data_IF_222124927924
#
_entry.id   IF_222124927924
#
_cell.length_a   1.000
_cell.length_b   1.000
_cell.length_c   1.000
_cell.angle_alpha   90.00
_cell.angle_beta   90.00
_cell.angle_gamma   90.00
#
_symmetry.space_group_name_H-M   'P 1'
#
loop_
_entity.id
_entity.type
_entity.pdbx_description
1 polymer ?
#
# COMPACT_ATOMS: atom_id res chain seq x y z
N UNK A 1 -3.82 -66.22 94.81
CA UNK A 1 -4.24 -65.53 96.07
C UNK A 1 -4.40 -64.04 95.72
N UNK A 2 -5.88 -63.79 95.87
CA UNK A 2 -6.32 -62.54 96.55
C UNK A 2 -5.76 -61.12 95.89
N UNK A 3 -7.05 -59.92 95.58
CA UNK A 3 -8.45 -59.49 95.59
C UNK A 3 -8.28 -58.05 94.99
N UNK A 4 -9.43 -58.28 94.55
CA UNK A 4 -10.47 -56.43 94.42
C UNK A 4 -9.09 -55.65 93.90
N UNK A 5 -9.60 -53.99 93.45
CA UNK A 5 -10.86 -53.77 93.08
C UNK A 5 -10.95 -52.99 91.84
N UNK A 6 -11.99 -52.90 91.22
CA UNK A 6 -12.92 -51.38 90.94
C UNK A 6 -12.31 -50.21 90.75
N UNK A 7 -12.02 -49.43 89.76
CA UNK A 7 -12.98 -48.16 89.70
C UNK A 7 -13.02 -47.66 88.48
N UNK A 8 -14.30 -47.54 87.56
CA UNK A 8 -14.18 -46.84 86.35
C UNK A 8 -14.26 -45.17 86.77
N UNK A 9 -13.63 -44.89 85.69
CA UNK A 9 -13.92 -43.50 85.11
C UNK A 9 -14.13 -43.62 83.11
N UNK A 10 -15.63 -43.23 83.25
CA UNK A 10 -15.79 -42.70 81.82
C UNK A 10 -15.46 -41.54 81.65
N UNK A 11 -14.63 -41.60 80.73
CA UNK A 11 -14.06 -40.06 79.83
C UNK A 11 -15.23 -40.23 78.34
N UNK A 12 -15.93 -39.37 78.70
CA UNK A 12 -16.60 -39.26 77.33
C UNK A 12 -16.08 -38.33 76.34
N UNK A 13 -15.92 -38.97 75.13
CA UNK A 13 -15.49 -38.47 73.70
C UNK A 13 -16.16 -37.66 72.99
N UNK A 14 -16.18 -36.09 73.59
CA UNK A 14 -17.06 -34.98 72.63
C UNK A 14 -16.36 -34.66 71.35
N UNK A 15 -16.40 -35.60 70.27
CA UNK A 15 -16.39 -35.12 68.96
C UNK A 15 -17.20 -34.00 68.88
N UNK A 16 -16.17 -33.13 68.98
CA UNK A 16 -16.53 -31.38 68.24
C UNK A 16 -16.60 -31.62 66.60
N UNK A 17 -17.33 -31.39 66.17
CA UNK A 17 -17.79 -30.82 64.90
C UNK A 17 -17.01 -29.63 64.66
N UNK A 18 -16.05 -29.63 64.22
CA UNK A 18 -15.76 -27.94 63.50
C UNK A 18 -16.21 -27.42 62.13
N UNK A 19 -17.04 -27.64 61.97
CA UNK A 19 -18.28 -26.76 60.33
C UNK A 19 -16.58 -25.61 60.40
N UNK A 20 -15.79 -26.05 59.80
CA UNK A 20 -15.39 -25.11 58.61
C UNK A 20 -16.28 -24.54 57.70
N UNK A 21 -16.67 -23.35 58.46
CA UNK A 21 -16.98 -22.50 57.46
C UNK A 21 -16.13 -22.02 56.38
N UNK A 22 -16.42 -22.57 55.04
CA UNK A 22 -15.85 -21.70 53.54
C UNK A 22 -16.48 -21.01 53.41
N UNK A 23 -15.90 -19.89 53.62
CA UNK A 23 -16.22 -18.47 53.00
C UNK A 23 -15.50 -18.31 51.84
N UNK A 24 -16.77 -18.54 51.36
CA UNK A 24 -16.75 -18.54 49.70
C UNK A 24 -16.41 -16.80 49.94
N UNK A 25 -15.24 -16.19 49.87
CA UNK A 25 -15.17 -15.09 48.86
C UNK A 25 -16.03 -14.70 48.33
N UNK A 26 -16.96 -13.93 48.13
CA UNK A 26 -17.44 -13.16 47.14
C UNK A 26 -16.98 -12.84 46.30
N UNK A 27 -16.35 -13.49 44.75
CA UNK A 27 -16.30 -13.00 44.01
C UNK A 27 -17.06 -11.53 43.54
N UNK A 28 -16.60 -10.15 43.81
CA UNK A 28 -16.97 -8.99 43.96
C UNK A 28 -17.46 -8.87 42.05
N UNK A 29 -18.94 -9.11 41.74
CA UNK A 29 -19.39 -9.04 40.73
C UNK A 29 -19.20 -7.48 39.83
N UNK A 30 -18.68 -7.50 38.73
CA UNK A 30 -18.12 -6.37 37.85
C UNK A 30 -19.21 -5.88 37.83
N UNK A 31 -19.15 -4.51 38.30
CA UNK A 31 -20.53 -3.33 38.07
C UNK A 31 -20.25 -2.92 36.68
N UNK A 32 -21.45 -2.63 36.20
CA UNK A 32 -22.01 -2.11 34.54
C UNK A 32 -22.23 -0.66 34.63
N UNK A 33 -21.17 0.01 33.47
CA UNK A 33 -20.71 1.76 33.79
C UNK A 33 -21.78 2.27 32.34
N UNK A 34 -21.82 0.96 31.80
CA UNK A 34 -22.98 1.72 30.72
C UNK A 34 -23.50 0.33 29.55
N UNK A 35 -24.54 0.55 29.28
CA UNK A 35 -25.16 -0.23 28.31
C UNK A 35 -25.59 0.65 27.03
N UNK A 36 -24.65 0.10 25.72
CA UNK A 36 -24.74 0.32 24.67
C UNK A 36 -25.28 -0.36 23.44
N UNK A 37 -26.57 -0.43 23.26
CA UNK A 37 -27.55 -1.03 22.69
C UNK A 37 -27.58 -2.70 23.25
N UNK A 38 -26.84 -3.58 22.66
CA UNK A 38 -27.05 -4.91 22.88
C UNK A 38 -25.41 -5.40 23.90
N UNK A 39 -24.86 -4.26 23.65
CA UNK A 39 -23.36 -3.80 24.72
C UNK A 39 -23.10 -3.66 26.22
N UNK A 40 -22.48 -3.95 26.95
CA UNK A 40 -22.09 -2.98 28.15
C UNK A 40 -20.42 -2.55 27.99
N UNK A 41 -20.43 -1.56 29.29
CA UNK A 41 -18.88 -1.10 29.05
C UNK A 41 -18.91 -1.55 31.26
N UNK A 42 -17.59 -2.39 31.46
CA UNK A 42 -17.50 -2.51 32.65
C UNK A 42 -16.86 -1.64 33.58
N UNK A 43 -17.00 -1.75 35.01
CA UNK A 43 -15.68 -0.46 35.55
C UNK A 43 -14.49 -1.12 35.43
N UNK A 44 -14.02 -2.44 35.25
CA UNK A 44 -13.01 -2.96 35.27
C UNK A 44 -12.37 -2.52 33.70
N UNK A 45 -13.22 -2.45 32.88
CA UNK A 45 -12.83 -2.01 31.31
C UNK A 45 -12.29 -0.28 31.75
N UNK A 46 -13.30 0.41 32.30
CA UNK A 46 -13.01 1.96 32.95
C UNK A 46 -11.84 1.47 33.32
N UNK A 47 -11.60 0.90 34.29
CA UNK A 47 -10.58 1.16 35.36
C UNK A 47 -9.02 0.74 35.07
N UNK A 48 -8.90 -0.18 33.58
CA UNK A 48 -7.55 -0.61 33.18
C UNK A 48 -7.63 0.44 32.50
N UNK A 49 -8.21 0.73 31.57
CA UNK A 49 -7.84 1.89 30.52
C UNK A 49 -7.81 3.44 31.12
N UNK A 50 -8.73 3.92 32.02
CA UNK A 50 -7.61 5.23 32.91
C UNK A 50 -6.44 4.81 33.34
N UNK A 51 -6.30 3.86 34.02
CA UNK A 51 -4.55 3.89 33.92
C UNK A 51 -3.73 4.08 32.91
N UNK A 52 -4.21 3.30 31.96
CA UNK A 52 -3.28 3.27 31.06
C UNK A 52 -3.09 4.74 30.71
N UNK A 53 -4.14 5.71 30.06
CA UNK A 53 -3.96 7.01 29.70
C UNK A 53 -3.69 7.88 31.20
N UNK A 54 -3.71 7.71 32.19
CA UNK A 54 -2.82 8.53 33.44
C UNK A 54 -1.55 8.37 33.15
N UNK A 55 -0.82 7.06 33.19
CA UNK A 55 0.08 6.66 32.28
C UNK A 55 0.53 7.63 31.22
N UNK A 56 0.17 7.28 30.22
CA UNK A 56 0.78 8.00 28.73
C UNK A 56 0.90 9.59 29.23
N UNK A 57 0.01 10.19 30.00
CA UNK A 57 -0.22 11.52 30.13
C UNK A 57 0.91 11.96 30.92
N UNK A 58 1.34 11.34 31.77
CA UNK A 58 2.24 11.35 33.03
C UNK A 58 3.52 11.21 32.10
N UNK A 59 3.84 10.28 31.14
CA UNK A 59 4.83 9.88 30.26
C UNK A 59 5.09 10.83 29.42
N UNK A 60 4.15 11.97 28.77
CA UNK A 60 4.66 12.66 28.22
C UNK A 60 4.69 14.07 28.59
N UNK A 61 4.78 14.11 30.01
CA UNK A 61 5.00 15.95 30.92
C UNK A 61 3.60 16.29 30.60
N UNK A 62 2.55 15.84 30.23
CA UNK A 62 1.41 16.81 30.12
C UNK A 62 0.53 16.48 31.90
N UNK A 63 0.35 17.85 31.61
CA UNK A 63 -0.67 17.83 33.00
C UNK A 63 -1.76 17.41 32.83
N UNK A 64 -2.08 16.69 34.23
CA UNK A 64 -3.65 15.56 34.36
C UNK A 64 -4.56 16.29 34.44
N UNK A 65 -5.78 15.98 33.20
CA UNK A 65 -6.98 16.73 33.69
C UNK A 65 -7.38 16.61 35.03
N UNK A 66 -8.61 17.01 35.56
CA UNK A 66 -9.69 16.34 36.52
C UNK A 66 -10.16 15.06 36.21
N UNK A 67 -9.61 14.49 37.58
CA UNK A 67 -10.40 12.79 37.04
C UNK A 67 -11.37 12.61 36.81
N UNK A 68 -12.33 13.49 37.02
CA UNK A 68 -14.05 13.39 36.69
C UNK A 68 -13.85 13.55 35.37
N UNK A 69 -13.58 14.94 34.63
CA UNK A 69 -13.28 15.08 33.28
C UNK A 69 -13.07 13.76 32.46
N UNK A 70 -11.49 12.89 33.23
CA UNK A 70 -10.99 12.34 32.08
C UNK A 70 -11.89 10.84 32.30
N UNK A 71 -12.22 10.44 33.39
CA UNK A 71 -13.20 9.57 33.59
C UNK A 71 -14.42 9.61 32.46
N UNK A 72 -15.04 10.62 32.27
CA UNK A 72 -16.21 10.89 31.47
C UNK A 72 -15.76 10.59 29.87
N UNK A 73 -14.44 11.07 29.65
CA UNK A 73 -13.64 10.87 28.39
C UNK A 73 -13.39 9.43 27.90
N UNK A 74 -12.47 8.80 29.24
CA UNK A 74 -12.78 7.45 28.72
C UNK A 74 -14.07 6.53 28.60
N UNK A 75 -14.79 6.89 29.39
CA UNK A 75 -16.09 6.14 29.54
C UNK A 75 -16.79 6.26 28.34
N UNK A 76 -16.79 7.86 27.00
CA UNK A 76 -17.04 8.38 26.18
C UNK A 76 -16.56 7.10 25.22
N UNK A 77 -14.93 7.47 25.04
CA UNK A 77 -14.03 6.39 24.12
C UNK A 77 -14.31 5.28 24.17
N UNK A 78 -14.55 4.74 25.23
CA UNK A 78 -15.47 3.28 25.42
C UNK A 78 -16.73 2.39 24.91
N UNK A 79 -17.52 3.72 25.23
CA UNK A 79 -18.94 3.42 24.53
C UNK A 79 -18.74 3.37 22.85
N UNK A 80 -17.55 4.46 22.31
CA UNK A 80 -17.69 4.36 20.55
C UNK A 80 -16.78 3.33 19.89
N UNK A 81 -15.93 2.62 21.15
CA UNK A 81 -15.30 2.02 20.55
C UNK A 81 -16.19 0.57 20.52
N UNK A 82 -17.04 0.37 21.55
CA UNK A 82 -17.95 -0.72 21.81
C UNK A 82 -19.16 -0.81 20.66
N UNK A 83 -19.53 0.31 20.45
CA UNK A 83 -20.63 0.61 18.88
C UNK A 83 -19.36 0.06 17.63
N UNK A 84 -18.06 0.75 17.48
CA UNK A 84 -17.62 0.46 16.44
C UNK A 84 -17.24 -1.59 16.30
N UNK A 85 -17.02 -2.05 17.62
CA UNK A 85 -16.97 -3.48 17.23
C UNK A 85 -18.68 -4.51 17.32
N UNK A 86 -19.44 -3.80 17.56
CA UNK A 86 -20.97 -4.22 17.46
C UNK A 86 -20.76 -3.97 15.82
N UNK A 87 -21.14 -2.63 15.07
CA UNK A 87 -21.05 -2.91 13.84
C UNK A 87 -19.87 -3.71 13.42
N UNK A 88 -18.43 -3.72 13.48
CA UNK A 88 -17.85 -4.52 12.73
C UNK A 88 -18.00 -5.99 13.00
N UNK A 89 -18.51 -6.37 13.78
CA UNK A 89 -19.52 -7.96 14.03
C UNK A 89 -20.68 -8.20 13.20
N UNK A 90 -21.64 -6.88 13.20
CA UNK A 90 -22.76 -6.31 12.10
C UNK A 90 -22.22 -6.94 10.10
N UNK A 91 -20.78 -6.59 10.23
CA UNK A 91 -20.60 -6.60 8.91
C UNK A 91 -19.72 -7.27 8.35
N UNK A 92 -19.42 -8.28 9.29
CA UNK A 92 -18.77 -9.93 9.60
C UNK A 92 -16.93 -9.20 9.23
N UNK A 93 -16.85 -8.50 9.73
CA UNK A 93 -15.13 -7.78 9.88
C UNK A 93 -14.53 -9.01 10.67
N UNK A 94 -13.64 -9.56 10.17
CA UNK A 94 -12.85 -10.60 11.26
C UNK A 94 -11.56 -10.39 10.65
N UNK A 95 -10.56 -9.95 11.88
CA UNK A 95 -9.54 -9.95 11.94
C UNK A 95 -8.90 -11.76 12.57
N UNK A 96 -7.81 -12.40 11.74
CA UNK A 96 -7.54 -13.36 11.78
C UNK A 96 -6.17 -13.75 12.68
N UNK A 97 -5.61 -14.64 13.14
CA UNK A 97 -4.62 -14.79 13.89
C UNK A 97 -3.43 -13.80 13.27
N UNK A 98 -3.01 -14.59 12.05
CA UNK A 98 -1.84 -14.00 11.76
C UNK A 98 -1.57 -12.85 11.38
N UNK A 99 -2.68 -11.92 11.27
CA UNK A 99 -2.84 -10.50 10.97
C UNK A 99 -1.88 -10.02 12.74
N UNK A 100 -2.97 -10.65 13.50
CA UNK A 100 -2.49 -9.86 15.27
C UNK A 100 -1.26 -9.91 14.82
N UNK A 101 -0.44 -11.37 14.79
CA UNK A 101 1.23 -11.77 15.38
C UNK A 101 1.70 -10.80 14.65
N UNK A 102 1.48 -10.26 13.01
CA UNK A 102 1.94 -9.29 12.37
C UNK A 102 1.92 -8.12 13.00
N UNK A 103 1.26 -7.70 13.74
CA UNK A 103 1.21 -6.12 14.08
C UNK A 103 1.86 -6.51 15.70
N UNK A 104 1.31 -7.27 16.31
CA UNK A 104 2.43 -7.49 17.77
C UNK A 104 3.88 -7.13 17.53
N UNK A 105 4.18 -8.54 15.85
CA UNK A 105 6.29 -8.50 16.22
C UNK A 105 6.29 -6.60 15.87
N UNK A 106 5.23 -6.07 14.77
CA UNK A 106 5.71 -4.51 14.11
C UNK A 106 5.42 -3.85 15.40
N UNK A 107 5.04 -4.05 16.65
CA UNK A 107 4.72 -3.40 17.87
C UNK A 107 6.33 -4.00 18.86
N UNK A 108 6.88 -4.93 18.81
CA UNK A 108 8.32 -5.38 19.55
C UNK A 108 9.37 -4.45 18.29
N UNK A 109 9.13 -4.86 17.09
CA UNK A 109 10.38 -3.95 16.76
C UNK A 109 9.72 -2.54 15.92
N UNK A 110 9.06 -2.01 16.49
CA UNK A 110 8.95 -0.56 16.32
C UNK A 110 9.84 0.14 18.14
N UNK A 111 9.68 -0.41 19.30
CA UNK A 111 10.18 -0.71 20.22
C UNK A 111 11.53 -0.71 20.52
N UNK A 112 11.87 -1.86 19.50
CA UNK A 112 13.54 -2.53 19.12
C UNK A 112 13.80 -3.26 20.71
N UNK A 113 12.74 -4.32 20.77
CA UNK A 113 12.99 -5.16 21.94
C UNK A 113 12.06 -6.37 21.02
N UNK A 114 12.81 -7.31 21.94
CA UNK A 114 12.68 -8.90 21.61
C UNK A 114 11.38 -9.44 22.06
N UNK A 115 11.16 -10.60 21.86
CA UNK A 115 9.36 -10.82 22.03
C UNK A 115 9.07 -11.52 23.07
N UNK A 116 10.41 -11.94 23.85
CA UNK A 116 10.73 -12.54 25.32
C UNK A 116 10.28 -10.86 26.05
N UNK A 117 10.85 -9.80 26.25
CA UNK A 117 11.14 -8.30 26.35
C UNK A 117 9.53 -7.65 26.15
N UNK A 118 8.76 -7.98 25.04
CA UNK A 118 7.71 -7.92 24.93
C UNK A 118 6.76 -8.25 25.99
N UNK A 119 6.49 -9.87 26.02
CA UNK A 119 5.65 -10.33 26.91
C UNK A 119 6.13 -9.68 28.70
N UNK A 120 7.43 -9.66 29.39
CA UNK A 120 7.84 -9.06 30.22
C UNK A 120 7.21 -7.79 30.23
N UNK A 121 7.44 -6.36 29.62
CA UNK A 121 6.99 -5.50 29.47
C UNK A 121 4.96 -5.37 29.03
N UNK A 122 4.32 -6.16 28.29
CA UNK A 122 2.93 -6.52 28.90
C UNK A 122 2.64 -7.16 30.33
N UNK A 123 3.58 -8.02 31.06
CA UNK A 123 3.57 -8.74 32.40
C UNK A 123 3.43 -7.45 33.02
N UNK A 124 4.43 -6.44 33.47
CA UNK A 124 5.07 -5.31 34.44
C UNK A 124 3.76 -4.37 34.31
N UNK A 125 2.63 -4.32 33.16
CA UNK A 125 1.87 -3.24 33.34
C UNK A 125 0.52 -4.03 33.53
N UNK A 126 0.69 -5.14 33.98
CA UNK A 126 -0.43 -6.20 34.80
C UNK A 126 -1.62 -6.32 33.71
N UNK A 127 -1.14 -6.67 32.19
CA UNK A 127 -1.63 -7.56 31.20
C UNK A 127 -1.10 -8.66 31.24
N UNK A 128 -1.75 -9.75 30.25
CA UNK A 128 -1.84 -11.06 30.01
C UNK A 128 -1.62 -10.89 28.81
N UNK A 129 -0.49 -12.11 28.18
CA UNK A 129 -0.26 -12.09 26.20
C UNK A 129 -1.72 -11.40 25.84
N UNK A 130 -2.47 -12.83 26.67
CA UNK A 130 -3.81 -13.34 25.49
C UNK A 130 -4.80 -11.95 25.96
N UNK A 131 -4.73 -11.23 27.03
CA UNK A 131 -5.96 -9.89 27.28
C UNK A 131 -5.32 -8.50 25.69
N UNK A 132 -3.63 -8.88 26.20
CA UNK A 132 -3.30 -7.84 24.84
C UNK A 132 -3.52 -7.89 23.30
N UNK A 133 -3.19 -9.53 23.36
CA UNK A 133 -3.69 -10.00 21.81
C UNK A 133 -5.05 -9.77 21.75
N UNK A 134 -6.23 -9.78 22.78
CA UNK A 134 -7.57 -9.51 22.44
C UNK A 134 -7.59 -7.99 22.37
N UNK A 135 -6.97 -7.02 22.62
CA UNK A 135 -7.09 -5.80 22.77
C UNK A 135 -6.32 -5.46 21.37
N UNK A 136 -5.14 -5.91 20.48
CA UNK A 136 -4.51 -5.90 19.87
C UNK A 136 -6.09 -5.99 18.59
N UNK A 137 -6.70 -7.21 18.27
CA UNK A 137 -7.49 -7.82 17.70
C UNK A 137 -8.32 -6.65 17.48
N UNK A 138 -9.08 -6.02 18.66
CA UNK A 138 -9.94 -5.26 18.74
C UNK A 138 -9.70 -3.69 18.07
N UNK A 139 -8.51 -3.32 18.44
CA UNK A 139 -7.72 -2.38 17.86
C UNK A 139 -7.75 -2.49 16.31
N UNK A 140 -7.27 -3.43 15.60
CA UNK A 140 -7.40 -3.73 14.24
C UNK A 140 -8.35 -3.64 13.45
N UNK A 141 -9.78 -4.36 14.16
CA UNK A 141 -10.92 -4.55 14.09
C UNK A 141 -11.77 -3.31 13.74
N UNK A 142 -11.63 -2.15 14.92
CA UNK A 142 -11.78 -0.70 14.78
C UNK A 142 -11.46 -0.06 13.51
N UNK A 143 -10.01 -0.03 13.32
CA UNK A 143 -9.56 0.23 11.90
C UNK A 143 -9.73 -0.01 11.32
N UNK A 144 -10.09 -0.90 10.82
CA UNK A 144 -10.43 -1.85 10.03
C UNK A 144 -11.96 -1.79 9.55
N UNK A 145 -13.08 -0.86 10.23
CA UNK A 145 -14.48 -0.65 10.23
C UNK A 145 -14.22 0.62 10.27
N UNK A 146 -13.03 1.43 10.79
CA UNK A 146 -13.40 2.72 10.21
C UNK A 146 -13.29 3.08 8.50
N UNK A 147 -11.99 2.36 8.30
CA UNK A 147 -11.21 2.45 6.65
C UNK A 147 -12.49 2.29 5.94
N UNK A 148 -13.21 1.18 6.54
CA UNK A 148 -14.27 0.32 5.23
C UNK A 148 -15.21 1.51 5.06
N UNK A 149 -15.97 1.62 6.15
CA UNK A 149 -17.38 2.60 6.26
C UNK A 149 -17.07 4.46 6.36
N UNK A 150 -15.69 5.06 6.31
CA UNK A 150 -15.57 6.00 5.91
C UNK A 150 -14.77 6.44 4.58
N UNK A 151 -13.92 4.90 4.27
CA UNK A 151 -14.05 5.49 2.68
C UNK A 151 -15.61 5.43 1.82
N UNK A 152 -16.40 4.44 2.42
CA UNK A 152 -17.71 4.35 1.53
C UNK A 152 -18.30 5.66 1.18
N UNK A 153 -17.76 7.16 2.27
CA UNK A 153 -19.15 7.64 2.50
C UNK A 153 -17.82 8.95 1.66
N UNK A 154 -16.72 9.35 1.76
CA UNK A 154 -16.00 10.17 0.95
C UNK A 154 -16.59 10.11 -0.34
N UNK A 155 -16.71 11.00 -1.48
CA UNK A 155 -17.23 11.76 -2.59
C UNK A 155 -16.50 12.49 -2.91
N UNK A 156 -15.38 11.83 -4.01
CA UNK A 156 -14.65 13.28 -4.66
C UNK A 156 -14.97 13.21 -6.22
N UNK A 157 -15.38 14.70 -6.29
CA UNK A 157 -15.95 14.62 -7.76
C UNK A 157 -14.40 14.86 -8.56
N UNK A 158 -14.70 15.11 -10.02
CA UNK A 158 -13.75 15.09 -10.93
C UNK A 158 -13.49 16.72 -11.29
N UNK A 159 -14.31 17.83 -10.21
CA UNK A 159 -13.87 18.78 -10.05
C UNK A 159 -12.85 19.39 -9.23
N UNK A 160 -13.23 18.25 -7.87
CA UNK A 160 -12.42 18.56 -7.04
C UNK A 160 -10.89 18.38 -7.18
N UNK A 161 -10.45 16.94 -7.94
CA UNK A 161 -9.09 16.44 -8.77
C UNK A 161 -8.85 17.44 -9.78
N UNK A 162 -9.56 18.75 -10.52
CA UNK A 162 -8.79 19.59 -11.12
C UNK A 162 -8.15 20.59 -10.37
N UNK A 163 -9.03 20.96 -9.00
CA UNK A 163 -8.68 22.36 -8.28
C UNK A 163 -7.32 21.80 -7.45
N UNK A 164 -7.36 20.16 -7.04
CA UNK A 164 -6.26 19.61 -6.50
C UNK A 164 -4.95 19.58 -6.94
N UNK A 165 -5.51 19.49 -8.17
CA UNK A 165 -3.97 19.47 -9.44
C UNK A 165 -3.81 20.78 -10.11
N UNK A 166 -4.74 21.86 -9.89
CA UNK A 166 -4.35 23.47 -9.54
C UNK A 166 -3.58 23.52 -8.78
N UNK A 167 -3.45 23.40 -7.58
CA UNK A 167 -2.80 23.67 -6.12
C UNK A 167 -1.42 23.81 -6.24
N UNK A 168 -0.47 24.62 -5.59
CA UNK A 168 0.39 24.17 -5.62
C UNK A 168 1.22 22.28 -4.94
N UNK A 169 0.17 22.16 -4.38
CA UNK A 169 0.25 20.42 -3.76
C UNK A 169 0.38 19.69 -5.03
N UNK A 170 -0.88 19.83 -5.86
CA UNK A 170 -1.10 19.09 -6.95
C UNK A 170 -0.23 19.27 -8.02
N UNK A 171 0.65 20.74 -8.19
CA UNK A 171 1.37 20.72 -9.17
C UNK A 171 3.01 19.96 -8.38
N UNK A 172 3.63 20.30 -7.48
CA UNK A 172 4.27 19.42 -6.71
C UNK A 172 4.04 18.01 -6.84
N UNK A 173 2.98 17.50 -7.19
CA UNK A 173 2.93 15.56 -7.50
C UNK A 173 2.98 15.46 -8.96
N UNK A 174 2.58 16.87 -9.47
CA UNK A 174 2.44 16.55 -11.00
C UNK A 174 4.26 17.04 -11.54
N UNK A 175 4.90 17.71 -11.06
CA UNK A 175 6.53 18.01 -11.12
C UNK A 175 7.58 16.68 -11.55
N UNK A 176 7.78 17.05 -12.87
CA UNK A 176 8.52 15.70 -13.45
C UNK A 176 9.66 16.47 -13.06
N UNK A 177 10.77 15.26 -12.76
CA UNK A 177 12.27 15.34 -12.52
C UNK A 177 12.39 14.99 -14.14
N UNK A 178 13.84 15.80 -14.06
CA UNK A 178 14.50 15.59 -15.73
C UNK A 178 16.05 15.45 -14.92
N UNK A 179 16.45 14.68 -15.82
CA UNK A 179 17.88 14.11 -15.88
C UNK A 179 18.69 14.74 -17.01
N UNK A 180 19.90 15.70 -16.50
CA UNK A 180 20.23 17.08 -17.62
C UNK A 180 21.58 16.77 -17.52
N UNK A 181 22.28 16.80 -19.08
CA UNK A 181 23.76 17.07 -19.43
C UNK A 181 23.61 18.44 -19.68
N UNK A 182 24.87 19.34 -19.44
CA UNK A 182 24.71 20.65 -19.40
C UNK A 182 26.34 20.67 -20.15
N UNK A 183 26.19 21.62 -21.54
CA UNK A 183 27.82 22.40 -21.79
C UNK A 183 27.61 23.51 -21.74
N UNK A 184 29.07 24.34 -21.06
CA UNK A 184 29.34 25.60 -21.58
C UNK A 184 30.18 26.14 -21.59
N UNK A 185 30.42 26.72 -23.23
CA UNK A 185 31.60 28.03 -23.71
C UNK A 185 31.10 28.97 -23.13
N UNK A 186 32.48 29.01 -22.21
CA UNK A 186 32.10 30.09 -21.60
C UNK A 186 32.53 31.73 -22.35
N UNK A 187 31.81 32.69 -22.06
CA UNK A 187 32.09 34.00 -23.05
C UNK A 187 32.39 34.80 -21.65
N UNK A 188 33.78 35.87 -22.03
CA UNK A 188 33.77 37.19 -21.21
C UNK A 188 32.51 37.81 -21.22
N UNK A 189 32.43 38.87 -19.89
CA UNK A 189 30.92 39.91 -20.04
C UNK A 189 31.06 41.15 -20.94
N UNK A 190 32.07 40.99 -22.12
CA UNK A 190 32.17 42.10 -22.89
C UNK A 190 33.26 40.86 -24.86
N UNK A 191 32.97 39.93 -25.02
CA UNK A 191 33.56 39.61 -25.63
C UNK A 191 33.83 40.02 -26.95
N UNK A 192 35.22 39.55 -27.02
CA UNK A 192 35.49 40.82 -28.70
C UNK A 192 35.30 39.58 -29.90
N UNK A 193 35.58 40.08 -30.77
CA UNK A 193 35.37 39.35 -32.69
C UNK A 193 36.30 37.80 -32.28
N UNK A 194 37.48 38.16 -31.79
CA UNK A 194 37.94 37.02 -31.63
C UNK A 194 37.58 35.67 -30.49
N UNK A 195 36.84 35.96 -29.85
CA UNK A 195 36.33 35.37 -28.49
C UNK A 195 35.17 34.74 -29.47
N UNK A 196 34.23 35.32 -29.71
CA UNK A 196 33.20 35.07 -30.55
C UNK A 196 33.48 34.00 -31.84
N UNK A 197 34.32 34.04 -32.34
CA UNK A 197 35.08 33.41 -33.33
C UNK A 197 35.42 32.01 -32.50
N UNK A 198 36.19 31.89 -32.01
CA UNK A 198 36.71 30.93 -31.03
C UNK A 198 35.25 30.43 -30.47
N UNK A 199 34.73 30.20 -29.57
CA UNK A 199 32.97 30.24 -29.56
C UNK A 199 32.55 29.26 -30.26
N UNK A 200 32.34 30.15 -31.71
CA UNK A 200 31.46 29.67 -32.94
C UNK A 200 32.18 28.41 -33.44
N UNK A 201 33.22 28.28 -33.40
CA UNK A 201 34.41 26.98 -33.86
C UNK A 201 33.72 25.88 -32.90
N UNK A 202 34.01 26.13 -31.26
CA UNK A 202 33.61 25.06 -30.26
C UNK A 202 32.30 24.60 -30.65
N UNK A 203 31.20 25.40 -30.92
CA UNK A 203 30.22 25.22 -31.21
C UNK A 203 29.91 24.13 -32.31
N UNK A 204 30.29 24.48 -33.55
CA UNK A 204 30.97 23.49 -34.84
C UNK A 204 31.52 21.76 -34.24
N UNK A 205 32.35 22.23 -33.59
CA UNK A 205 32.78 21.04 -33.20
C UNK A 205 32.00 20.13 -32.22
N UNK A 206 31.22 20.87 -31.53
CA UNK A 206 30.28 20.22 -30.72
C UNK A 206 28.99 19.69 -31.32
N UNK A 207 28.31 20.31 -32.64
CA UNK A 207 27.86 19.58 -33.21
C UNK A 207 28.27 18.58 -33.97
N UNK A 208 28.98 18.72 -34.63
CA UNK A 208 29.95 17.51 -35.35
C UNK A 208 30.08 16.38 -34.74
N UNK A 209 30.17 16.44 -33.66
CA UNK A 209 30.11 15.28 -32.48
C UNK A 209 29.13 14.77 -32.06
N UNK A 210 27.94 15.17 -31.92
CA UNK A 210 27.20 14.75 -31.92
C UNK A 210 26.23 14.23 -33.12
N UNK A 211 26.53 15.00 -33.96
CA UNK A 211 25.75 14.58 -35.75
C UNK A 211 26.41 13.29 -35.93
N UNK A 212 27.95 12.51 -35.38
CA UNK A 212 28.52 11.52 -35.43
C UNK A 212 28.25 10.18 -34.51
N UNK A 213 27.60 10.91 -33.60
CA UNK A 213 26.99 9.86 -32.50
C UNK A 213 27.77 9.65 -31.19
N UNK A 214 28.39 10.58 -31.15
CA UNK A 214 29.69 10.59 -29.94
C UNK A 214 28.58 10.72 -28.60
N UNK A 215 29.39 10.39 -27.43
CA UNK A 215 28.01 10.73 -26.47
C UNK A 215 28.73 11.75 -25.59
N UNK A 216 26.97 12.10 -25.31
CA UNK A 216 27.48 13.62 -24.69
C UNK A 216 28.39 13.67 -23.48
N UNK A 217 27.92 13.03 -22.69
CA UNK A 217 29.42 12.85 -21.69
C UNK A 217 30.54 13.28 -22.51
N UNK A 218 31.22 12.36 -22.87
CA UNK A 218 32.69 12.62 -23.93
C UNK A 218 32.70 13.95 -24.45
N UNK A 219 31.60 14.35 -25.58
CA UNK A 219 31.74 15.68 -25.92
C UNK A 219 31.82 17.29 -24.45
N UNK A 220 31.10 16.46 -23.25
CA UNK A 220 31.14 17.75 -22.22
C UNK A 220 32.27 17.89 -22.21
N UNK A 221 33.10 16.46 -21.49
CA UNK A 221 34.22 16.67 -21.12
C UNK A 221 35.88 17.01 -21.96
N UNK A 222 35.44 17.13 -23.01
CA UNK A 222 36.12 17.70 -24.22
C UNK A 222 36.14 19.21 -24.06
N UNK A 223 35.21 20.04 -24.07
CA UNK A 223 34.67 21.09 -24.91
C UNK A 223 34.07 21.94 -24.18
N UNK A 224 33.28 21.52 -22.31
CA UNK A 224 32.54 22.25 -21.72
C UNK A 224 33.80 23.01 -20.88
N UNK A 225 33.06 23.96 -20.66
CA UNK A 225 33.66 24.89 -19.59
C UNK A 225 33.24 25.09 -18.08
N UNK A 226 32.11 23.80 -18.03
CA UNK A 226 31.54 23.85 -16.70
C UNK A 226 32.15 23.22 -15.53
N UNK A 227 31.78 23.25 -14.57
CA UNK A 227 32.61 22.87 -12.96
C UNK A 227 32.22 21.32 -13.41
N UNK A 228 31.46 20.54 -14.18
CA UNK A 228 30.67 19.41 -14.01
C UNK A 228 30.88 19.33 -15.40
N UNK A 229 31.90 19.32 -16.24
CA UNK A 229 32.32 18.71 -17.21
C UNK A 229 33.34 17.61 -17.42
N UNK A 230 34.12 17.01 -16.29
CA UNK A 230 34.38 16.22 -16.22
C UNK A 230 34.07 14.85 -15.82
N UNK A 231 32.63 15.42 -15.37
CA UNK A 231 31.89 14.43 -15.08
C UNK A 231 30.47 14.05 -15.82
N UNK A 232 31.06 14.59 -17.41
CA UNK A 232 30.38 14.18 -18.40
C UNK A 232 29.39 15.56 -18.50
N UNK A 233 29.51 16.58 -18.21
CA UNK A 233 28.31 17.25 -17.93
C UNK A 233 26.63 17.26 -16.63
N UNK A 234 26.89 16.37 -16.46
CA UNK A 234 25.26 16.18 -15.65
C UNK A 234 25.43 17.01 -14.66
N UNK A 235 24.07 17.31 -14.67
CA UNK A 235 23.38 18.16 -13.59
C UNK A 235 22.65 17.53 -12.45
N UNK A 236 22.96 15.88 -12.89
CA UNK A 236 21.88 15.34 -12.14
C UNK A 236 20.67 15.50 -12.49
N UNK A 237 20.03 14.49 -11.41
CA UNK A 237 17.82 14.82 -11.06
C UNK A 237 17.51 16.42 -10.52
N UNK A 238 16.51 17.13 -11.48
CA UNK A 238 16.15 18.32 -11.48
C UNK A 238 14.44 18.24 -11.47
N UNK A 239 13.95 18.97 -10.53
CA UNK A 239 12.32 18.99 -10.61
C UNK A 239 12.02 20.10 -11.59
N UNK A 240 11.58 20.07 -12.26
CA UNK A 240 11.08 21.04 -13.40
C UNK A 240 10.97 22.50 -12.76
N UNK A 241 10.48 22.54 -11.70
CA UNK A 241 10.00 23.72 -10.72
C UNK A 241 11.66 24.38 -10.32
N UNK A 242 12.70 23.66 -10.57
CA UNK A 242 13.56 23.85 -9.65
C UNK A 242 15.04 24.19 -10.61
N UNK A 243 14.32 23.92 -12.23
CA UNK A 243 15.09 24.11 -13.84
C UNK A 243 15.10 26.22 -13.55
N UNK A 244 16.76 26.27 -13.96
CA UNK A 244 16.96 27.38 -14.47
C UNK A 244 16.09 28.09 -15.49
N UNK A 245 15.29 29.32 -15.43
CA UNK A 245 14.26 29.63 -16.91
C UNK A 245 15.01 29.15 -17.84
N UNK A 246 16.19 29.69 -18.01
CA UNK A 246 16.69 29.32 -19.41
C UNK A 246 16.28 28.14 -20.27
N UNK A 247 16.76 27.03 -19.15
CA UNK A 247 16.53 25.17 -19.60
C UNK A 247 15.02 24.94 -19.16
N UNK A 248 14.18 25.80 -18.52
CA UNK A 248 13.15 25.02 -17.99
C UNK A 248 11.83 24.80 -19.13
N UNK A 249 11.73 25.85 -20.30
CA UNK A 249 11.12 25.20 -21.90
C UNK A 249 11.87 24.41 -22.33
N UNK A 250 12.89 24.54 -23.16
CA UNK A 250 13.62 23.64 -24.27
C UNK A 250 13.28 21.89 -23.15
N UNK A 251 13.75 21.88 -22.02
CA UNK A 251 13.63 20.70 -21.63
C UNK A 251 12.51 19.90 -21.62
N UNK A 252 11.39 20.79 -21.00
CA UNK A 252 9.94 19.98 -21.48
C UNK A 252 9.61 20.08 -22.82
N UNK A 253 10.02 20.61 -23.93
CA UNK A 253 9.49 20.12 -25.02
C UNK A 253 10.40 19.16 -25.76
N UNK A 254 11.73 18.76 -25.30
CA UNK A 254 12.61 17.95 -25.75
C UNK A 254 12.08 16.60 -25.59
N UNK A 255 12.58 15.54 -26.32
CA UNK A 255 12.38 13.83 -25.97
C UNK A 255 13.67 13.49 -25.23
N UNK A 256 13.56 12.09 -24.87
CA UNK A 256 14.94 11.49 -24.42
C UNK A 256 15.82 11.35 -25.47
N UNK A 257 17.39 11.98 -24.97
CA UNK A 257 18.44 11.89 -26.19
C UNK A 257 18.88 12.85 -26.67
N UNK A 258 17.37 13.84 -27.08
CA UNK A 258 17.36 15.29 -27.51
C UNK A 258 18.58 16.09 -27.10
N UNK A 259 19.71 16.82 -27.76
CA UNK A 259 20.56 17.77 -27.94
C UNK A 259 19.54 19.18 -27.99
N UNK A 260 19.89 20.35 -27.36
CA UNK A 260 19.25 21.61 -27.93
C UNK A 260 20.07 22.41 -29.00
N UNK A 261 19.47 23.19 -29.12
CA UNK A 261 20.45 24.23 -29.87
C UNK A 261 21.11 24.97 -28.93
N UNK A 262 22.22 26.04 -29.18
CA UNK A 262 23.01 26.84 -28.60
C UNK A 262 22.11 27.83 -27.80
N UNK A 263 21.85 27.86 -26.83
CA UNK A 263 21.19 28.53 -25.83
C UNK A 263 22.42 30.07 -25.33
N UNK A 264 22.22 31.28 -26.03
CA UNK A 264 22.85 32.05 -25.49
C UNK A 264 22.45 33.25 -24.04
N UNK A 265 23.50 33.51 -23.17
CA UNK A 265 23.30 34.33 -22.00
C UNK A 265 24.38 34.84 -21.41
N UNK A 266 24.34 35.52 -20.87
CA UNK A 266 25.60 36.44 -20.53
C UNK A 266 27.32 36.03 -19.78
N UNK A 267 26.73 34.55 -19.32
CA UNK A 267 27.84 34.06 -19.66
C UNK A 267 28.57 32.71 -20.70
N UNK A 268 27.95 33.08 -21.80
CA UNK A 268 28.47 32.38 -22.87
C UNK A 268 27.68 31.65 -23.79
N UNK A 269 27.50 30.32 -24.48
CA UNK A 269 26.53 29.64 -24.80
C UNK A 269 26.76 28.53 -24.23
N UNK A 270 25.10 27.65 -23.77
CA UNK A 270 24.86 26.63 -23.44
C UNK A 270 24.43 25.41 -24.21
N UNK A 271 24.79 24.46 -24.25
CA UNK A 271 24.12 23.10 -24.99
C UNK A 271 23.70 22.23 -23.95
N UNK A 272 22.33 21.39 -23.81
CA UNK A 272 21.99 21.09 -22.99
C UNK A 272 21.22 19.68 -23.83
N UNK A 273 21.56 18.62 -22.85
CA UNK A 273 20.59 17.16 -23.57
C UNK A 273 19.61 17.23 -22.44
N UNK A 274 18.16 16.51 -22.83
CA UNK A 274 17.66 15.42 -21.86
C UNK A 274 18.32 13.99 -21.88
N UNK A 275 19.01 13.58 -20.50
CA UNK A 275 19.58 12.34 -20.23
C UNK A 275 18.55 11.67 -20.20
N UNK A 276 16.80 11.79 -18.86
CA UNK A 276 16.63 10.74 -18.74
C UNK A 276 15.13 11.66 -17.93
N UNK A 277 13.87 11.44 -17.93
CA UNK A 277 13.01 11.85 -17.51
C UNK A 277 11.94 10.89 -16.50
N UNK A 278 11.52 11.23 -15.59
CA UNK A 278 10.55 10.93 -14.29
C UNK A 278 9.34 11.45 -13.94
N UNK A 279 8.65 10.65 -13.29
CA UNK A 279 7.36 11.53 -12.84
C UNK A 279 6.15 10.56 -12.73
N UNK A 280 5.16 11.45 -12.13
CA UNK A 280 3.65 10.71 -12.15
C UNK A 280 2.95 11.03 -12.85
N UNK A 281 3.05 12.14 -13.65
CA UNK A 281 2.90 12.43 -14.73
C UNK A 281 3.24 12.01 -16.47
N UNK A 282 4.48 11.02 -16.21
CA UNK A 282 4.89 10.16 -17.11
C UNK A 282 5.06 8.93 -17.04
N UNK A 283 4.54 8.18 -17.11
CA UNK A 283 4.28 6.68 -16.77
C UNK A 283 3.27 5.82 -17.91
N UNK A 284 4.59 5.07 -18.51
CA UNK A 284 3.88 4.00 -19.84
C UNK A 284 4.19 2.83 -18.85
N UNK A 285 2.68 1.98 -19.55
CA UNK A 285 2.69 0.68 -19.42
C UNK A 285 2.89 -0.06 -20.56
N UNK A 286 3.40 -0.95 -20.40
CA UNK A 286 3.20 -1.76 -21.89
C UNK A 286 2.25 -2.78 -21.50
N UNK A 287 1.18 -3.05 -22.58
CA UNK A 287 0.01 -4.18 -22.34
C UNK A 287 0.28 -4.91 -24.36
N UNK A 288 -0.65 -6.16 -23.20
CA UNK A 288 -0.60 -7.63 -24.39
C UNK A 288 -2.03 -7.41 -24.61
N UNK A 289 -2.53 -7.60 -26.04
CA UNK A 289 -4.00 -8.38 -25.80
C UNK A 289 -3.57 -9.54 -26.14
N UNK A 290 -4.43 -10.52 -25.33
CA UNK A 290 -4.10 -11.92 -25.40
C UNK A 290 -5.62 -12.32 -26.06
N UNK A 291 -5.82 -13.59 -26.36
CA UNK A 291 -6.42 -14.34 -26.78
C UNK A 291 -6.62 -15.87 -25.85
N UNK A 292 -6.85 -16.11 -24.96
CA UNK A 292 -7.22 -17.41 -24.19
C UNK A 292 -7.98 -18.22 -24.18
N UNK A 293 -7.57 -19.95 -24.25
CA UNK A 293 -8.30 -20.82 -24.26
C UNK A 293 -8.18 -21.82 -22.92
N UNK A 294 -8.96 -22.15 -22.01
CA UNK A 294 -8.59 -23.08 -20.90
C UNK A 294 -9.71 -24.06 -21.37
N UNK A 295 -8.65 -25.57 -20.91
CA UNK A 295 -9.19 -26.93 -20.82
C UNK A 295 -9.06 -26.97 -19.15
N UNK A 296 -10.54 -27.35 -18.38
CA UNK A 296 -10.41 -28.08 -17.55
C UNK A 296 -10.19 -29.40 -17.05
N UNK A 297 -9.54 -30.46 -16.49
CA UNK A 297 -9.94 -31.80 -15.66
C UNK A 297 -11.51 -31.61 -15.18
N UNK A 298 -12.73 -32.35 -15.07
CA UNK A 298 -13.72 -32.24 -14.25
C UNK A 298 -14.31 -33.88 -14.35
N UNK A 299 -15.07 -33.59 -13.63
CA UNK A 299 -15.85 -35.20 -13.25
C UNK A 299 -16.46 -36.10 -14.61
N UNK A 300 -16.30 -35.78 -16.08
CA UNK A 300 -16.38 -36.46 -17.16
C UNK A 300 -14.85 -36.23 -18.00
N UNK A 301 -13.85 -35.26 -18.00
CA UNK A 301 -12.77 -35.28 -18.49
C UNK A 301 -11.56 -35.45 -17.66
N UNK A 302 -11.04 -36.64 -17.83
CA UNK A 302 -9.78 -36.97 -17.49
C UNK A 302 -8.70 -35.41 -17.24
N UNK A 303 -7.63 -35.77 -16.46
CA UNK A 303 -6.28 -34.91 -16.73
C UNK A 303 -5.53 -34.99 -18.40
N UNK A 304 -5.42 -36.39 -18.20
CA UNK A 304 -5.00 -37.05 -19.95
C UNK A 304 -6.00 -36.87 -21.18
N UNK A 305 -7.48 -36.90 -21.22
CA UNK A 305 -7.89 -36.02 -21.79
C UNK A 305 -8.13 -34.92 -22.06
N UNK A 306 -7.82 -33.65 -20.92
CA UNK A 306 -7.64 -32.84 -21.13
C UNK A 306 -6.38 -32.53 -21.90
N UNK A 307 -5.64 -33.07 -21.60
CA UNK A 307 -4.30 -32.79 -22.30
C UNK A 307 -4.42 -33.09 -23.84
N UNK A 308 -4.85 -34.17 -24.07
CA UNK A 308 -5.03 -34.69 -25.67
C UNK A 308 -5.84 -33.68 -26.32
N UNK A 309 -7.13 -33.23 -25.78
CA UNK A 309 -8.05 -32.10 -26.04
C UNK A 309 -7.13 -31.09 -26.56
N UNK A 310 -6.64 -30.43 -25.56
CA UNK A 310 -5.50 -28.80 -25.53
C UNK A 310 -4.49 -29.23 -27.03
N UNK A 311 -4.08 -30.17 -26.87
CA UNK A 311 -2.93 -30.80 -27.97
C UNK A 311 -3.82 -30.48 -29.47
N UNK A 312 -4.93 -31.17 -29.49
CA UNK A 312 -5.68 -31.32 -30.88
C UNK A 312 -6.35 -29.97 -30.75
N UNK A 313 -6.35 -29.17 -30.04
CA UNK A 313 -6.93 -27.80 -30.49
C UNK A 313 -6.10 -27.02 -30.80
N UNK A 314 -4.71 -27.41 -30.25
CA UNK A 314 -3.76 -26.46 -30.80
C UNK A 314 -3.21 -26.49 -32.42
N UNK A 315 -3.45 -27.84 -32.89
CA UNK A 315 -2.78 -28.49 -33.76
C UNK A 315 -3.86 -27.62 -34.87
N UNK A 316 -5.14 -27.15 -34.53
CA UNK A 316 -6.40 -27.18 -35.44
C UNK A 316 -5.85 -25.71 -35.51
N UNK A 317 -5.24 -25.13 -34.70
CA UNK A 317 -5.08 -23.62 -34.80
C UNK A 317 -3.91 -23.24 -35.28
N UNK A 318 -3.06 -24.37 -35.41
CA UNK A 318 -1.86 -24.18 -36.19
C UNK A 318 -2.12 -24.18 -38.02
N UNK A 319 -2.85 -25.61 -37.93
CA UNK A 319 -3.55 -25.69 -39.40
C UNK A 319 -4.46 -24.56 -39.83
N UNK A 320 -4.72 -23.39 -39.35
CA UNK A 320 -5.42 -21.90 -39.77
C UNK A 320 -7.30 -21.97 -39.38
N UNK A 321 -7.38 -22.68 -38.30
CA UNK A 321 -8.84 -23.04 -37.42
C UNK A 321 -8.81 -21.55 -36.90
N UNK A 322 -9.74 -20.86 -36.53
CA UNK A 322 -10.41 -19.60 -35.60
C UNK A 322 -10.48 -19.73 -34.52
N UNK A 323 -9.47 -18.79 -33.75
CA UNK A 323 -9.15 -19.06 -32.16
C UNK A 323 -10.55 -18.46 -31.51
N UNK A 324 -11.37 -17.65 -32.29
CA UNK A 324 -12.04 -17.09 -31.64
C UNK A 324 -13.96 -18.09 -31.61
N UNK A 325 -13.64 -18.72 -32.33
CA UNK A 325 -14.58 -20.10 -32.88
C UNK A 325 -14.44 -21.32 -32.07
N UNK A 326 -12.81 -21.80 -31.82
CA UNK A 326 -12.47 -22.83 -31.23
C UNK A 326 -12.78 -22.27 -29.37
N UNK A 327 -12.67 -21.32 -29.01
CA UNK A 327 -12.57 -20.56 -27.55
C UNK A 327 -14.45 -20.33 -27.52
N UNK A 328 -15.07 -20.45 -28.42
CA UNK A 328 -16.31 -20.33 -27.98
C UNK A 328 -16.63 -21.42 -27.80
N UNK A 329 -16.24 -22.17 -28.62
CA UNK A 329 -16.55 -24.17 -28.79
C UNK A 329 -15.99 -25.04 -27.81
N UNK A 330 -15.25 -24.96 -26.85
CA UNK A 330 -14.30 -25.67 -26.81
C UNK A 330 -13.65 -24.99 -25.01
N UNK A 331 -13.38 -23.76 -24.36
CA UNK A 331 -12.70 -23.13 -23.86
C UNK A 331 -13.99 -23.01 -22.56
N UNK A 332 -13.24 -24.24 -21.01
CA UNK A 332 -13.88 -23.98 -19.55
C UNK A 332 -13.80 -22.35 -19.58
N UNK A 333 -13.05 -21.25 -19.90
CA UNK A 333 -13.12 -20.20 -19.47
C UNK A 333 -14.56 -19.48 -19.59
N UNK A 334 -15.22 -19.16 -18.32
CA UNK A 334 -16.40 -18.61 -18.52
C UNK A 334 -16.91 -17.76 -18.75
N UNK A 335 -15.53 -16.97 -18.26
CA UNK A 335 -15.18 -15.15 -18.53
C UNK A 335 -15.04 -15.16 -19.91
N UNK A 336 -14.09 -15.66 -20.42
CA UNK A 336 -13.74 -15.48 -22.08
C UNK A 336 -14.15 -16.08 -22.96
N UNK A 337 -14.40 -17.21 -22.83
CA UNK A 337 -14.88 -18.55 -24.03
C UNK A 337 -15.99 -17.58 -24.80
N UNK A 338 -17.38 -16.76 -23.94
CA UNK A 338 -18.34 -16.23 -24.68
C UNK A 338 -17.97 -15.48 -25.58
N UNK A 339 -17.08 -14.37 -25.95
CA UNK A 339 -16.15 -13.69 -26.49
C UNK A 339 -15.39 -14.16 -27.30
N UNK A 340 -15.27 -15.52 -27.51
CA UNK A 340 -13.99 -15.86 -28.13
C UNK A 340 -12.74 -16.30 -27.80
N UNK A 341 -12.42 -16.60 -26.48
CA UNK A 341 -11.28 -16.09 -25.29
C UNK A 341 -10.89 -15.16 -25.34
N UNK A 342 -11.40 -13.58 -26.08
CA UNK A 342 -10.76 -12.40 -25.63
C UNK A 342 -10.60 -11.98 -23.95
N UNK A 343 -9.10 -11.79 -23.94
CA UNK A 343 -9.18 -11.36 -22.65
C UNK A 343 -8.83 -9.74 -22.25
N UNK A 344 -8.78 -9.36 -23.49
CA UNK A 344 -8.19 -7.89 -23.61
C UNK A 344 -7.05 -7.33 -23.67
N UNK A 345 -7.01 -6.03 -23.17
CA UNK A 345 -5.86 -5.53 -22.93
C UNK A 345 -4.89 -6.03 -21.68
N UNK A 346 -3.98 -6.72 -21.35
CA UNK A 346 -3.17 -6.90 -19.89
C UNK A 346 -2.16 -6.15 -19.73
N UNK A 347 -1.88 -5.75 -18.29
CA UNK A 347 -1.01 -5.48 -17.79
C UNK A 347 0.15 -6.19 -17.70
N UNK A 348 1.43 -6.38 -17.55
CA UNK A 348 2.47 -7.12 -16.93
C UNK A 348 1.74 -7.44 -15.75
N UNK A 349 2.16 -8.67 -14.77
CA UNK A 349 2.02 -9.45 -13.85
C UNK A 349 0.50 -9.70 -13.54
N UNK A 350 -0.83 -9.56 -14.80
CA UNK A 350 -2.14 -9.86 -14.78
C UNK A 350 -2.19 -10.99 -15.09
N UNK A 351 -1.50 -11.97 -15.04
CA UNK A 351 -1.81 -13.28 -14.92
C UNK A 351 -0.95 -14.20 -14.36
N UNK A 352 -1.48 -14.96 -14.14
CA UNK A 352 -0.57 -16.31 -13.23
C UNK A 352 0.69 -16.47 -13.44
N UNK A 353 1.81 -16.63 -12.98
CA UNK A 353 3.37 -16.96 -13.34
C UNK A 353 3.71 -17.73 -14.56
N UNK A 354 2.89 -18.31 -14.44
CA UNK A 354 3.53 -19.70 -16.00
C UNK A 354 3.07 -18.88 -16.88
N UNK A 355 1.63 -18.33 -17.15
CA UNK A 355 1.30 -18.25 -17.85
C UNK A 355 1.79 -16.48 -18.73
N UNK A 356 2.11 -15.80 -17.46
CA UNK A 356 2.79 -15.01 -17.17
C UNK A 356 3.95 -14.94 -18.35
N UNK A 357 5.10 -15.93 -17.91
CA UNK A 357 6.23 -16.34 -18.60
C UNK A 357 6.35 -17.00 -20.32
N UNK A 358 5.22 -17.43 -20.19
CA UNK A 358 4.71 -18.17 -21.30
C UNK A 358 4.75 -17.17 -22.31
N UNK A 359 3.63 -15.94 -22.18
CA UNK A 359 3.38 -13.96 -22.80
C UNK A 359 4.66 -13.23 -22.95
N UNK A 360 5.47 -13.51 -22.44
CA UNK A 360 6.28 -12.66 -22.47
C UNK A 360 7.31 -12.82 -23.70
N UNK A 361 7.95 -14.39 -23.65
CA UNK A 361 8.45 -14.79 -24.81
C UNK A 361 7.25 -15.09 -26.25
N UNK A 362 6.60 -15.40 -26.22
CA UNK A 362 6.00 -14.83 -27.61
C UNK A 362 5.96 -13.42 -28.43
N UNK A 363 5.93 -13.61 -29.73
CA UNK A 363 5.99 -12.35 -30.47
C UNK A 363 4.69 -12.11 -30.70
N UNK A 364 4.12 -11.49 -31.46
CA UNK A 364 2.36 -10.89 -32.04
C UNK A 364 2.01 -11.76 -32.90
N UNK A 365 1.16 -12.62 -32.89
CA UNK A 365 0.46 -13.41 -33.68
C UNK A 365 0.90 -14.77 -33.84
N UNK A 366 1.42 -14.55 -32.50
CA UNK A 366 2.21 -16.23 -32.18
C UNK A 366 1.07 -16.43 -31.22
N UNK A 367 0.74 -18.30 -31.45
CA UNK A 367 0.61 -19.28 -30.51
C UNK A 367 1.13 -19.98 -29.64
N UNK A 368 1.14 -20.26 -28.45
CA UNK A 368 1.74 -20.71 -27.32
C UNK A 368 1.54 -22.15 -27.70
N UNK A 369 2.70 -22.93 -27.35
CA UNK A 369 2.25 -24.23 -26.57
C UNK A 369 1.31 -24.54 -25.99
N UNK A 370 0.78 -25.74 -25.74
CA UNK A 370 -0.01 -25.75 -24.45
C UNK A 370 1.05 -26.03 -22.80
N UNK A 371 -0.05 -24.85 -22.44
CA UNK A 371 0.62 -24.52 -20.86
C UNK A 371 -0.16 -25.38 -19.70
N UNK A 372 0.18 -26.35 -18.87
CA UNK A 372 -0.16 -26.79 -17.97
C UNK A 372 0.24 -25.80 -16.47
N UNK A 373 -1.01 -25.50 -15.59
CA UNK A 373 -1.47 -25.01 -14.50
C UNK A 373 -1.97 -25.84 -13.75
N UNK A 374 -1.60 -25.30 -12.54
CA UNK A 374 -3.07 -25.69 -11.05
C UNK A 374 -4.08 -26.29 -11.75
N UNK A 375 -4.42 -25.89 -12.45
CA UNK A 375 -6.24 -25.55 -13.02
C UNK A 375 -6.44 -26.57 -14.03
N UNK A 376 -5.50 -26.36 -14.79
CA UNK A 376 -6.14 -27.19 -16.18
C UNK A 376 -4.77 -26.94 -17.06
N UNK A 377 -5.41 -27.13 -18.36
CA UNK A 377 -4.43 -26.31 -19.64
C UNK A 377 -5.05 -25.06 -20.58
N UNK A 378 -3.77 -24.20 -20.98
CA UNK A 378 -4.06 -22.97 -21.43
C UNK A 378 -3.68 -22.78 -23.03
N UNK A 379 -3.95 -22.60 -23.85
CA UNK A 379 -3.44 -21.59 -25.00
C UNK A 379 -3.56 -20.22 -24.86
N UNK A 380 -2.28 -19.59 -25.09
CA UNK A 380 -2.45 -17.93 -25.57
C UNK A 380 -2.09 -17.60 -26.91
N UNK A 381 -2.24 -16.77 -27.20
CA UNK A 381 -2.33 -16.28 -28.83
C UNK A 381 -1.95 -14.95 -28.55
N UNK A 382 -1.04 -14.00 -28.73
CA UNK A 382 -0.71 -12.47 -28.79
C UNK A 382 -1.72 -12.22 -29.76
N UNK A 383 -1.86 -11.05 -29.34
CA UNK A 383 -3.16 -10.59 -30.46
C UNK A 383 -1.86 -9.39 -30.89
N UNK A 384 -2.12 -8.10 -29.50
CA UNK A 384 -1.61 -6.88 -30.46
C UNK A 384 -0.51 -6.82 -28.99
N UNK A 385 0.84 -6.05 -29.01
CA UNK A 385 1.64 -5.01 -28.12
C UNK A 385 1.34 -3.81 -27.82
N UNK A 386 1.01 -3.03 -26.85
CA UNK A 386 1.24 -1.33 -27.04
C UNK A 386 2.15 -0.87 -26.42
N UNK A 387 2.44 0.35 -26.23
CA UNK A 387 2.63 1.02 -24.62
C UNK A 387 1.92 2.24 -24.63
N UNK A 388 1.27 2.06 -23.42
CA UNK A 388 -0.21 2.97 -22.99
C UNK A 388 0.63 3.94 -22.22
N UNK A 389 0.57 5.31 -22.27
CA UNK A 389 0.60 6.16 -21.24
C UNK A 389 -0.21 6.56 -20.49
N UNK A 390 -0.10 6.13 -19.04
CA UNK A 390 -0.56 5.94 -17.78
C UNK A 390 -0.50 6.76 -17.10
N UNK A 391 0.12 8.05 -17.52
CA UNK A 391 0.45 9.35 -16.63
C UNK A 391 -0.20 10.13 -16.20
N UNK A 392 -1.36 10.23 -16.91
CA UNK A 392 -2.26 11.24 -16.56
C UNK A 392 -3.31 10.17 -15.52
N UNK A 393 -3.75 9.65 -16.06
CA UNK A 393 -4.31 8.31 -15.09
C UNK A 393 -4.21 8.24 -13.77
N UNK A 394 -2.65 7.71 -13.61
CA UNK A 394 -1.92 7.92 -12.24
C UNK A 394 -1.90 9.07 -11.68
N UNK A 395 -1.60 10.33 -12.52
CA UNK A 395 -1.77 11.65 -11.91
C UNK A 395 -2.45 11.75 -11.08
N UNK A 396 -4.26 11.36 -11.55
CA UNK A 396 -5.41 12.31 -10.71
C UNK A 396 -5.98 11.12 -10.01
N UNK A 397 -5.25 9.76 -10.16
CA UNK A 397 -5.52 8.55 -8.75
C UNK A 397 -4.69 9.18 -7.58
N UNK A 398 -3.21 9.33 -7.86
CA UNK A 398 -2.56 10.02 -6.57
C UNK A 398 -3.64 11.06 -6.19
N UNK A 399 -3.68 12.51 -6.47
CA UNK A 399 -4.68 13.41 -6.61
C UNK A 399 -6.60 12.54 -5.69
N UNK A 400 -6.36 11.72 -6.25
CA UNK A 400 -7.70 10.98 -5.49
C UNK A 400 -7.47 11.03 -3.99
N UNK A 401 -6.53 10.36 -3.94
CA UNK A 401 -5.80 9.67 -2.77
C UNK A 401 -5.38 10.63 -1.48
N UNK A 402 -4.69 11.73 -2.20
CA UNK A 402 -4.44 13.08 -1.61
C UNK A 402 -5.40 13.22 -1.15
N UNK A 403 -6.48 14.25 -1.76
CA UNK A 403 -8.27 14.52 -1.29
C UNK A 403 -8.65 13.20 -0.28
N UNK A 404 -8.46 12.42 -0.48
CA UNK A 404 -9.14 11.15 0.19
C UNK A 404 -8.70 11.06 1.94
N UNK A 405 -7.24 11.74 1.82
CA UNK A 405 -6.47 11.10 3.08
C UNK A 405 -6.71 12.58 3.75
N UNK A 406 -7.23 13.52 3.02
CA UNK A 406 -7.41 14.71 4.04
C UNK A 406 -9.13 15.12 4.17
N UNK A 407 -10.00 14.52 3.59
CA UNK A 407 -11.10 14.47 3.89
C UNK A 407 -11.61 13.33 5.34
N UNK A 408 -10.88 12.05 5.13
CA UNK A 408 -10.54 11.29 6.02
C UNK A 408 -10.84 11.54 7.56
N UNK A 409 -10.32 12.24 8.14
CA UNK A 409 -10.65 12.82 9.75
C UNK A 409 -12.22 13.62 9.79
N UNK A 410 -12.43 14.26 9.32
CA UNK A 410 -13.89 15.65 9.27
C UNK A 410 -14.49 14.27 9.15
N UNK A 411 -15.09 12.93 7.93
CA UNK A 411 -15.53 11.94 7.75
C UNK A 411 -15.89 10.76 8.60
N UNK A 412 -14.58 10.92 9.01
CA UNK A 412 -14.19 9.70 10.66
C UNK A 412 -15.13 10.41 11.73
N UNK A 413 -15.02 11.32 11.94
CA UNK A 413 -16.22 12.23 13.26
C UNK A 413 -17.14 12.54 12.64
N UNK A 414 -17.88 12.46 11.85
CA UNK A 414 -19.22 12.94 11.50
C UNK A 414 -19.90 10.88 11.46
N UNK A 415 -18.91 10.19 10.71
CA UNK A 415 -19.35 9.12 10.77
C UNK A 415 -19.36 8.37 12.56
N UNK A 416 -18.60 8.95 13.42
CA UNK A 416 -18.73 8.55 14.53
C UNK A 416 -20.07 9.26 15.72
N UNK A 417 -19.88 10.21 14.91
CA UNK A 417 -21.23 11.44 16.05
C UNK A 417 -22.33 10.27 15.48
N UNK A 418 -22.49 10.78 14.06
CA UNK A 418 -23.72 9.18 13.46
C UNK A 418 -24.24 7.54 13.94
N UNK A 419 -23.27 7.37 14.46
CA UNK A 419 -23.29 5.73 14.88
C UNK A 419 -23.64 6.29 16.54
N UNK A 420 -22.97 7.14 17.31
CA UNK A 420 -23.05 7.77 18.91
C UNK A 420 -24.60 8.01 18.73
N UNK A 421 -25.12 8.65 17.41
CA UNK A 421 -26.78 9.15 17.61
C UNK A 421 -27.56 8.36 17.28
N UNK A 422 -27.67 7.30 16.92
CA UNK A 422 -28.06 5.96 16.61
C UNK A 422 -28.27 5.52 17.59
N UNK A 423 -27.71 5.15 18.24
CA UNK A 423 -27.58 3.97 19.24
C UNK A 423 -28.42 4.25 20.69
N UNK A 424 -28.75 3.34 21.67
CA UNK A 424 -28.88 3.28 22.64
C UNK A 424 -28.07 3.57 23.75
N UNK A 425 -27.72 4.45 24.65
CA UNK A 425 -27.09 4.46 25.64
C UNK A 425 -27.15 5.10 26.86
N UNK A 426 -26.74 4.30 27.68
CA UNK A 426 -27.52 4.21 29.29
C UNK A 426 -26.04 4.48 30.16
N UNK A 427 -25.79 5.42 30.65
CA UNK A 427 -24.49 5.54 31.63
C UNK A 427 -25.51 5.18 33.24
N UNK A 428 -25.03 4.74 33.69
CA UNK A 428 -25.22 3.73 35.12
C UNK A 428 -24.24 4.53 36.05
#
# INVERSE_FOLDING_TARGET
MNILSKWGINLGLTLGLAWSYSVFAAQKLDSIVAIVNDGIVLQSDLTIRLLIVQRQLSNDNTKLPDLNVLTNQVLNQLIIENLQLQLATKKGVHIADPTVDIAIERIAKNNKISADKLEQAIADNGETMVQFRTRIRQELTIKEIQVTSVNQRIRISEHEVDRYLASNQGQQLADTEYEIGHILISLSAQPDAQELEAAQQTLNAINSAIEKGDEFGSIAATHSDALNALKGGSLGWRKGSQLPELFAEPIKAMVVGEVSSPIRNSSGFHVITLIDKRGVSIQTVAQTKVNHLLILPNEIRSPDQAEVLINELHQRLINGADFYDLARAFSDDANSAPSGGDLGWLNANQLPAVLQTALNVLAVEELSQPIQSKNGWHLLQVVERQTKDVGQANLRFQAKQAIRKTKFPNELENWLSAIRNQAYIEIR
#
